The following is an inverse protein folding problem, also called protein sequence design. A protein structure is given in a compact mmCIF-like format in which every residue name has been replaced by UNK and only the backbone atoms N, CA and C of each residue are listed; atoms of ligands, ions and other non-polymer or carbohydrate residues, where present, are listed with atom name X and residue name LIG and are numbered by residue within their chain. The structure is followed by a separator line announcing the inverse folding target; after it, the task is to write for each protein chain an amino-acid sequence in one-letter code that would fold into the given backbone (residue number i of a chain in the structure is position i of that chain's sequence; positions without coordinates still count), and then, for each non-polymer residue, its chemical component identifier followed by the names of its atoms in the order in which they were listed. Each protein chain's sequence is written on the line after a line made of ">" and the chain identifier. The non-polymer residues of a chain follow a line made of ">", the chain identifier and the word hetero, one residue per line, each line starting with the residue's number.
data_IF_530540888491
#
_entry.id   IF_530540888491
#
_cell.length_a   1.000
_cell.length_b   1.000
_cell.length_c   1.000
_cell.angle_alpha   90.00
_cell.angle_beta   90.00
_cell.angle_gamma   90.00
#
_symmetry.space_group_name_H-M   'P 1'
#
loop_
_entity.id
_entity.type
_entity.pdbx_description
1 polymer ?
#
# COMPACT_ATOMS: atom_id res chain seq x y z
N UNK A 1 2.05 3.26 53.66
CA UNK A 1 1.75 4.32 52.64
C UNK A 1 2.44 4.53 51.05
N UNK A 2 2.99 2.66 51.41
CA UNK A 2 3.95 2.85 50.03
C UNK A 2 2.90 1.87 49.19
N UNK A 3 1.76 0.86 49.65
CA UNK A 3 1.19 0.65 49.05
C UNK A 3 0.07 0.94 47.67
N UNK A 4 -0.57 2.93 48.16
CA UNK A 4 -0.91 3.15 47.26
C UNK A 4 -0.41 3.76 46.14
N UNK A 5 0.97 4.33 46.38
CA UNK A 5 2.18 4.84 45.32
C UNK A 5 2.18 4.19 44.38
N UNK A 6 2.69 2.79 44.21
CA UNK A 6 2.91 1.56 43.57
C UNK A 6 1.76 1.14 42.92
N UNK A 7 0.27 1.27 43.17
CA UNK A 7 -0.72 1.01 42.06
C UNK A 7 -1.38 2.09 41.44
N UNK A 8 -0.93 3.16 41.93
CA UNK A 8 -1.28 4.75 40.65
C UNK A 8 0.19 4.62 39.62
N UNK A 9 0.99 3.87 40.14
CA UNK A 9 1.84 3.90 38.50
C UNK A 9 1.92 3.14 37.93
N UNK A 10 1.21 1.96 38.54
CA UNK A 10 1.12 0.71 37.70
C UNK A 10 -0.17 0.67 36.56
N UNK A 11 -1.41 1.94 37.26
CA UNK A 11 -2.54 2.12 36.26
C UNK A 11 -1.55 3.30 35.12
N UNK A 12 -0.73 3.91 35.23
CA UNK A 12 -0.56 4.95 34.45
C UNK A 12 0.08 4.66 33.18
N UNK A 13 0.85 3.26 33.55
CA UNK A 13 2.10 2.69 32.85
C UNK A 13 0.76 1.92 31.80
N UNK A 14 0.14 1.41 32.50
CA UNK A 14 -1.05 0.69 31.55
C UNK A 14 -1.65 1.47 30.30
N UNK A 15 -2.35 2.38 31.09
CA UNK A 15 -2.92 3.77 30.03
C UNK A 15 -1.73 4.23 29.10
N UNK A 16 -0.63 4.25 29.13
CA UNK A 16 0.57 4.76 27.91
C UNK A 16 0.57 3.58 27.28
N UNK A 17 0.18 1.96 27.61
CA UNK A 17 0.37 1.10 26.51
C UNK A 17 -0.74 0.83 26.12
N UNK A 18 -1.74 1.34 26.09
CA UNK A 18 -2.64 1.04 25.37
C UNK A 18 -3.21 2.61 24.57
N UNK A 19 -2.57 4.00 24.87
CA UNK A 19 -2.63 4.56 23.88
C UNK A 19 -1.32 4.61 22.79
N UNK A 20 -0.18 3.99 23.02
CA UNK A 20 0.72 3.43 22.23
C UNK A 20 0.11 2.40 20.89
N UNK A 21 -1.00 1.52 21.28
CA UNK A 21 -1.05 0.25 21.01
C UNK A 21 -2.36 1.04 19.89
N UNK A 22 -3.21 2.34 20.50
CA UNK A 22 -4.40 2.86 19.88
C UNK A 22 -3.82 3.76 18.86
N UNK A 23 -2.80 4.74 18.87
CA UNK A 23 -1.98 5.48 18.04
C UNK A 23 -1.49 4.71 16.98
N UNK A 24 -0.52 3.23 17.22
CA UNK A 24 -0.45 2.26 16.10
C UNK A 24 -0.67 2.24 15.35
N UNK A 25 -1.99 1.57 15.94
CA UNK A 25 -3.26 1.25 14.97
C UNK A 25 -3.95 2.29 13.89
N UNK A 26 -4.09 3.27 14.35
CA UNK A 26 -4.81 4.80 13.47
C UNK A 26 -3.51 4.74 12.33
N UNK A 27 -2.40 5.22 13.01
CA UNK A 27 -1.14 5.13 11.84
C UNK A 27 -1.07 3.95 10.93
N UNK A 28 -1.32 2.91 11.52
CA UNK A 28 -1.46 1.88 10.25
C UNK A 28 -2.72 1.81 9.44
N UNK A 29 -3.69 2.12 9.85
CA UNK A 29 -4.69 2.32 8.76
C UNK A 29 -5.11 3.45 8.04
N UNK A 30 -3.60 4.17 8.72
CA UNK A 30 -3.39 5.54 7.54
C UNK A 30 -2.84 4.72 6.71
N UNK A 31 -1.49 4.41 6.81
CA UNK A 31 -0.30 3.92 6.07
C UNK A 31 -1.55 3.03 5.07
N UNK A 32 -2.30 1.99 5.27
CA UNK A 32 -3.02 0.86 3.89
C UNK A 32 -3.82 2.05 3.51
N UNK A 33 -4.31 2.35 3.97
CA UNK A 33 -5.40 3.75 2.82
C UNK A 33 -4.69 4.49 2.10
N UNK A 34 -3.09 5.05 2.61
CA UNK A 34 -2.86 5.95 1.60
C UNK A 34 -2.30 5.13 0.84
N UNK A 35 -1.23 4.44 0.78
CA UNK A 35 -0.43 3.14 0.35
C UNK A 35 -1.18 2.15 -0.73
N UNK A 36 -2.59 2.02 -0.49
CA UNK A 36 -3.58 1.81 -1.54
C UNK A 36 -3.83 3.15 -2.75
N UNK A 37 -4.37 3.94 -2.10
CA UNK A 37 -4.15 5.00 -3.30
C UNK A 37 -3.07 5.33 -4.42
N UNK A 38 -1.62 5.07 -3.92
CA UNK A 38 -0.71 5.63 -4.51
C UNK A 38 -0.81 4.44 -5.36
N UNK A 39 -1.17 3.17 -5.40
CA UNK A 39 -0.61 2.05 -5.81
C UNK A 39 -2.00 1.82 -7.07
N UNK A 40 -3.16 2.76 -6.81
CA UNK A 40 -3.80 2.75 -8.00
C UNK A 40 -3.17 3.28 -9.53
N UNK A 41 -2.41 4.56 -9.00
CA UNK A 41 -1.46 4.75 -10.17
C UNK A 41 0.13 4.60 -10.30
N UNK A 42 0.36 3.67 -9.99
CA UNK A 42 1.97 2.95 -10.20
C UNK A 42 1.76 1.88 -10.61
N UNK A 43 3.02 1.29 -11.64
CA UNK A 43 3.73 0.60 -12.40
C UNK A 43 4.45 0.31 -12.18
N UNK A 44 4.50 -1.51 -11.32
CA UNK A 44 6.17 -1.85 -10.85
C UNK A 44 6.45 -2.71 -12.23
N UNK A 45 8.02 -2.46 -12.26
CA UNK A 45 9.03 -3.04 -13.36
C UNK A 45 8.64 -4.54 -12.83
N UNK A 46 8.56 -5.73 -13.40
CA UNK A 46 7.89 -6.84 -12.78
C UNK A 46 9.81 -7.43 -12.54
N UNK A 47 9.84 -7.76 -11.13
CA UNK A 47 10.88 -7.93 -10.53
C UNK A 47 10.55 -9.04 -9.45
N UNK A 48 11.67 -10.23 -9.24
CA UNK A 48 11.78 -11.54 -7.97
C UNK A 48 11.79 -10.92 -7.19
N UNK A 49 12.69 -9.58 -7.09
CA UNK A 49 13.05 -8.81 -5.78
C UNK A 49 11.57 -8.37 -4.92
N UNK A 50 10.86 -8.08 -5.27
CA UNK A 50 9.66 -7.68 -4.77
C UNK A 50 8.97 -9.09 -4.09
N UNK A 51 8.73 -10.48 -4.15
CA UNK A 51 8.09 -11.36 -3.80
C UNK A 51 9.15 -11.58 -2.65
N UNK A 52 11.09 -11.94 -3.03
CA UNK A 52 11.92 -12.26 -1.39
C UNK A 52 11.83 -11.06 -0.68
N UNK A 53 11.73 -9.68 -0.92
CA UNK A 53 11.73 -8.92 0.34
C UNK A 53 10.37 -8.98 0.81
N UNK A 54 9.20 -9.20 0.01
CA UNK A 54 8.07 -9.42 1.01
C UNK A 54 8.16 -10.48 2.18
N UNK A 55 8.46 -11.58 1.68
CA UNK A 55 8.45 -12.75 2.72
C UNK A 55 9.81 -12.91 3.42
N UNK A 56 10.66 -12.01 3.34
CA UNK A 56 11.67 -11.37 4.07
C UNK A 56 11.07 -10.30 4.90
N UNK A 57 10.24 -9.68 4.85
CA UNK A 57 9.55 -8.83 6.09
C UNK A 57 8.52 -9.60 6.84
N UNK A 58 7.91 -10.21 6.07
CA UNK A 58 7.09 -11.75 6.92
C UNK A 58 7.46 -12.14 7.85
N UNK A 59 8.80 -12.55 7.06
CA UNK A 59 9.77 -13.49 8.31
C UNK A 59 10.18 -12.54 9.57
N UNK A 60 10.43 -11.50 9.50
CA UNK A 60 11.10 -10.82 10.54
C UNK A 60 9.66 -10.50 11.96
N UNK A 61 8.94 -10.02 10.98
CA UNK A 61 7.58 -9.78 11.80
C UNK A 61 6.99 -10.61 12.47
N UNK A 62 6.71 -11.92 11.64
CA UNK A 62 6.69 -13.36 12.61
C UNK A 62 7.10 -13.38 13.70
N UNK A 63 8.54 -13.36 13.54
CA UNK A 63 9.52 -14.11 14.12
C UNK A 63 9.76 -13.00 15.71
N UNK A 64 10.10 -11.93 15.17
CA UNK A 64 9.67 -10.54 16.25
C UNK A 64 8.74 -10.71 17.33
N UNK A 65 7.21 -11.31 16.83
CA UNK A 65 6.10 -10.96 17.29
C UNK A 65 5.69 -12.64 18.35
N UNK A 66 6.65 -13.40 17.60
CA UNK A 66 6.99 -14.62 18.64
C UNK A 66 7.74 -14.90 19.68
N UNK A 67 9.06 -13.78 19.45
CA UNK A 67 9.62 -13.78 20.69
C UNK A 67 8.95 -12.93 21.49
N UNK A 68 8.57 -11.41 21.14
CA UNK A 68 7.62 -10.94 22.44
C UNK A 68 6.72 -11.96 22.89
N UNK A 69 5.56 -12.64 22.12
CA UNK A 69 4.96 -13.55 23.07
C UNK A 69 5.92 -14.59 23.61
N UNK A 70 6.58 -15.04 23.53
CA UNK A 70 7.36 -15.60 24.09
C UNK A 70 7.69 -15.32 25.58
N UNK A 71 8.43 -14.12 25.29
CA UNK A 71 8.84 -13.61 26.80
C UNK A 71 7.62 -12.92 27.57
N UNK A 72 6.34 -12.77 27.32
CA UNK A 72 4.84 -12.87 28.01
C UNK A 72 4.88 -14.29 28.90
N UNK A 73 5.32 -15.09 28.40
CA UNK A 73 4.71 -16.53 28.63
C UNK A 73 5.54 -17.15 30.03
N UNK A 74 5.08 -17.57 30.92
CA UNK A 74 6.23 -18.21 32.26
C UNK A 74 6.37 -19.65 31.85
N UNK A 75 7.82 -20.01 32.33
CA UNK A 75 7.96 -21.47 32.39
C UNK A 75 7.34 -22.07 33.35
N UNK A 76 6.74 -23.26 33.57
CA UNK A 76 6.84 -24.16 32.26
C UNK A 76 5.74 -23.70 31.52
N UNK A 77 5.42 -23.84 30.17
CA UNK A 77 4.58 -23.74 29.63
C UNK A 77 3.22 -24.21 28.96
N UNK A 78 2.05 -23.98 28.96
CA UNK A 78 0.97 -24.63 29.07
C UNK A 78 1.05 -24.68 27.84
N UNK A 79 -0.13 -25.55 27.53
CA UNK A 79 -0.90 -25.81 25.88
C UNK A 79 -1.23 -24.70 25.47
N UNK A 80 -1.99 -23.29 26.35
CA UNK A 80 -2.56 -22.30 26.66
C UNK A 80 -1.93 -21.68 25.54
N UNK A 81 -0.45 -21.41 26.13
CA UNK A 81 0.53 -20.64 26.05
C UNK A 81 1.10 -20.71 24.71
N UNK A 82 1.57 -21.79 23.89
CA UNK A 82 1.74 -22.58 23.05
C UNK A 82 0.94 -22.29 21.79
N UNK A 83 -0.67 -21.86 22.00
CA UNK A 83 -1.65 -21.82 20.85
C UNK A 83 -1.68 -20.23 20.92
N UNK A 84 -1.13 -19.49 22.10
CA UNK A 84 -0.81 -17.83 22.11
C UNK A 84 0.37 -17.78 21.17
N UNK A 85 1.31 -18.35 21.27
CA UNK A 85 2.58 -17.80 20.60
C UNK A 85 2.37 -18.21 19.36
N UNK A 86 1.83 -19.34 18.66
CA UNK A 86 1.82 -19.54 17.35
C UNK A 86 0.66 -18.62 16.53
N UNK A 87 -0.65 -18.05 17.54
CA UNK A 87 -1.47 -17.03 17.20
C UNK A 87 -0.58 -15.80 16.73
N UNK A 88 0.22 -15.46 17.79
CA UNK A 88 0.94 -14.42 17.48
C UNK A 88 2.13 -14.37 16.04
N UNK A 89 2.61 -15.57 15.72
CA UNK A 89 3.26 -15.71 14.57
C UNK A 89 2.48 -15.43 13.72
N UNK A 90 1.27 -16.29 13.35
CA UNK A 90 0.28 -15.65 12.51
C UNK A 90 0.05 -14.96 12.32
N UNK A 91 -0.26 -13.65 13.24
CA UNK A 91 -0.44 -12.03 13.42
C UNK A 91 0.26 -11.10 12.98
N UNK A 92 1.55 -11.48 13.36
CA UNK A 92 3.03 -11.19 12.84
C UNK A 92 3.18 -11.03 11.39
N UNK A 93 3.20 -12.19 11.01
CA UNK A 93 3.08 -12.38 9.59
C UNK A 93 2.12 -11.54 8.54
N UNK A 94 0.97 -11.79 9.26
CA UNK A 94 -0.11 -10.70 8.57
C UNK A 94 0.28 -9.62 8.18
N UNK A 95 0.29 -9.20 10.10
CA UNK A 95 1.53 -7.98 9.30
C UNK A 95 1.97 -7.21 8.61
N UNK A 96 3.47 -8.36 8.64
CA UNK A 96 4.29 -7.92 7.72
C UNK A 96 3.73 -7.94 6.63
N UNK A 97 2.70 -8.97 5.89
CA UNK A 97 1.92 -8.99 4.10
C UNK A 97 1.32 -7.60 4.37
N UNK A 98 1.04 -7.25 4.93
CA UNK A 98 -0.07 -5.62 4.94
C UNK A 98 1.16 -5.16 4.52
N UNK A 99 1.98 -4.57 5.50
CA UNK A 99 3.17 -3.53 5.74
C UNK A 99 3.89 -4.07 4.08
N UNK A 100 4.07 -4.94 3.43
CA UNK A 100 4.85 -5.24 2.36
C UNK A 100 4.19 -5.07 1.10
N UNK A 101 2.79 -5.69 1.30
CA UNK A 101 1.89 -5.28 -0.20
C UNK A 101 1.99 -3.83 -1.30
N UNK A 102 2.48 -2.44 -0.70
CA UNK A 102 2.20 -1.77 -1.19
C UNK A 102 2.97 -0.94 -0.91
N UNK A 103 4.71 -1.32 -0.11
CA UNK A 103 6.06 -0.83 -0.01
C UNK A 103 6.83 -0.38 -1.81
N UNK A 104 6.57 -0.73 -2.61
CA UNK A 104 6.93 -0.77 -3.64
C UNK A 104 6.61 0.46 -4.12
N UNK A 105 5.34 0.33 -4.23
CA UNK A 105 4.24 1.76 -4.53
C UNK A 105 4.77 2.99 -4.11
N UNK A 106 4.76 2.92 -2.97
CA UNK A 106 4.64 3.72 -2.55
C UNK A 106 6.58 4.04 -2.03
N UNK A 107 7.49 3.55 -2.17
CA UNK A 107 8.78 3.39 -2.80
C UNK A 107 9.31 4.64 -3.90
N UNK A 108 8.37 4.18 -4.67
CA UNK A 108 8.43 4.78 -6.54
C UNK A 108 7.64 6.51 -6.07
N UNK A 109 6.74 6.55 -5.29
CA UNK A 109 5.84 7.37 -5.22
C UNK A 109 7.25 8.72 -4.17
N UNK A 110 7.62 7.93 -3.44
CA UNK A 110 8.45 8.91 -2.56
C UNK A 110 9.78 9.03 -2.87
N UNK A 111 10.53 8.48 -3.51
CA UNK A 111 11.85 8.44 -4.17
C UNK A 111 11.64 8.23 -5.71
N UNK A 112 11.68 8.87 -6.26
CA UNK A 112 11.43 9.40 -8.10
C UNK A 112 12.63 9.61 -8.35
N UNK A 113 13.15 9.24 -9.25
CA UNK A 113 14.43 9.32 -9.64
C UNK A 113 14.79 10.82 -10.69
N UNK A 114 13.63 10.36 -11.38
CA UNK A 114 13.22 11.71 -12.71
C UNK A 114 11.67 11.90 -12.65
N UNK A 115 11.63 12.48 -13.22
CA UNK A 115 10.46 13.24 -14.08
C UNK A 115 10.33 12.68 -15.40
N UNK A 116 9.68 11.82 -15.93
CA UNK A 116 9.40 11.83 -16.97
C UNK A 116 8.03 12.23 -18.10
N UNK A 117 8.03 12.72 -19.19
CA UNK A 117 7.03 13.34 -20.10
C UNK A 117 6.76 12.43 -21.34
N UNK A 118 5.54 11.43 -21.70
CA UNK A 118 5.65 11.29 -23.05
C UNK A 118 3.79 11.27 -23.64
N UNK A 119 4.13 10.40 -24.55
CA UNK A 119 2.94 10.24 -25.56
C UNK A 119 2.75 9.34 -25.61
N UNK A 120 1.39 8.45 -25.40
CA UNK A 120 0.98 7.10 -25.08
C UNK A 120 -0.37 6.99 -26.20
N UNK A 121 -0.88 5.49 -26.59
CA UNK A 121 -1.59 5.52 -27.06
C UNK A 121 -2.94 5.00 -25.66
N UNK A 122 -3.89 5.07 -25.81
CA UNK A 122 -4.82 4.87 -24.49
C UNK A 122 -6.34 3.93 -25.30
N UNK A 123 -6.88 3.38 -24.24
CA UNK A 123 -7.94 2.70 -24.41
C UNK A 123 -9.14 3.22 -23.51
N UNK A 124 -10.42 3.29 -23.41
CA UNK A 124 -11.35 3.32 -22.72
C UNK A 124 -12.35 2.45 -21.99
N UNK A 125 -12.53 1.79 -21.20
CA UNK A 125 -12.98 0.85 -20.40
C UNK A 125 -14.14 1.58 -19.43
N UNK A 126 -15.71 0.60 -19.88
CA UNK A 126 -16.37 1.44 -19.46
C UNK A 126 -17.53 -0.28 -18.67
N UNK A 127 -17.69 -0.28 -17.73
CA UNK A 127 -17.03 0.07 -16.88
C UNK A 127 -15.80 0.03 -16.42
N UNK A 128 -15.38 0.92 -15.76
CA UNK A 128 -13.49 0.81 -15.54
C UNK A 128 -13.27 -0.36 -14.57
N UNK A 129 -12.10 -0.09 -13.63
CA UNK A 129 -11.31 -1.11 -12.94
C UNK A 129 -12.21 -1.43 -11.76
N UNK A 130 -11.40 -2.50 -11.15
CA UNK A 130 -12.38 -2.65 -9.69
C UNK A 130 -11.41 -2.39 -9.06
N UNK A 131 -11.64 -1.22 -8.05
CA UNK A 131 -11.02 -0.89 -6.42
C UNK A 131 -11.36 -1.06 -5.58
N UNK A 132 -11.17 -2.10 -5.03
CA UNK A 132 -11.16 -3.01 -3.91
C UNK A 132 -12.76 -3.27 -3.70
N UNK A 133 -13.66 -2.85 -2.96
CA UNK A 133 -14.98 -3.70 -3.18
C UNK A 133 -15.80 -2.36 -4.40
N UNK A 134 -15.08 -1.46 -4.77
CA UNK A 134 -16.09 -0.68 -5.94
C UNK A 134 -15.53 -0.94 -7.32
N UNK A 135 -16.36 -0.49 -7.75
CA UNK A 135 -16.30 -0.25 -9.59
C UNK A 135 -16.06 1.16 -9.69
N UNK A 136 -15.05 1.30 -10.73
CA UNK A 136 -14.98 2.48 -11.45
C UNK A 136 -15.68 2.70 -12.59
N UNK A 137 -16.44 4.20 -12.35
CA UNK A 137 -17.21 4.32 -13.64
C UNK A 137 -17.21 4.16 -14.67
N UNK A 138 -15.70 4.52 -15.29
CA UNK A 138 -14.95 4.44 -16.51
C UNK A 138 -13.36 4.15 -16.36
N UNK A 139 -12.55 3.61 -16.99
CA UNK A 139 -11.39 3.63 -16.94
C UNK A 139 -10.67 4.03 -18.33
N UNK A 140 -9.43 4.44 -17.61
CA UNK A 140 -8.29 4.92 -18.91
C UNK A 140 -7.04 4.14 -18.81
N UNK A 141 -7.14 3.26 -19.65
CA UNK A 141 -5.79 2.04 -19.85
C UNK A 141 -5.14 2.68 -21.21
N UNK A 142 -3.89 2.99 -20.42
CA UNK A 142 -2.57 3.44 -20.90
C UNK A 142 -1.43 3.09 -20.81
N UNK A 143 0.05 3.16 -21.99
CA UNK A 143 1.04 2.31 -21.68
C UNK A 143 1.92 3.28 -21.33
N UNK A 144 2.51 2.69 -20.35
CA UNK A 144 3.75 3.44 -19.73
C UNK A 144 5.33 3.01 -20.45
N UNK A 145 5.86 3.76 -21.09
CA UNK A 145 6.95 3.97 -21.55
C UNK A 145 8.09 3.38 -20.73
N UNK A 146 8.29 3.75 -19.41
CA UNK A 146 9.63 2.90 -18.63
C UNK A 146 9.03 2.23 -18.60
N UNK A 147 8.42 1.07 -18.11
CA UNK A 147 7.78 -0.01 -17.59
C UNK A 147 7.35 -0.79 -18.65
N UNK A 148 6.83 -0.18 -20.15
CA UNK A 148 6.38 -1.01 -20.88
C UNK A 148 5.13 -1.72 -20.62
N UNK A 149 4.86 -1.32 -19.88
CA UNK A 149 3.34 -2.06 -19.16
C UNK A 149 2.34 -1.40 -19.83
N UNK A 150 0.97 -1.81 -19.94
CA UNK A 150 -0.30 -1.48 -19.75
C UNK A 150 -0.50 -0.97 -18.38
N UNK A 151 -1.10 0.45 -17.76
CA UNK A 151 -1.88 0.57 -16.73
C UNK A 151 -3.33 0.77 -16.96
N UNK A 152 -4.49 0.55 -15.84
CA UNK A 152 -5.78 1.32 -15.65
C UNK A 152 -5.92 1.92 -14.94
N UNK A 153 -6.42 3.26 -15.43
CA UNK A 153 -6.32 4.41 -14.54
C UNK A 153 -8.12 4.60 -14.32
N UNK A 154 -8.21 4.60 -12.80
CA UNK A 154 -9.89 5.24 -12.37
C UNK A 154 -9.96 6.30 -12.85
N UNK A 155 -11.16 6.66 -13.85
CA UNK A 155 -12.04 7.93 -14.15
C UNK A 155 -13.45 7.73 -14.25
N UNK A 156 -13.80 9.49 -14.32
CA UNK A 156 -15.25 8.96 -14.26
C UNK A 156 -15.63 9.22 -15.77
N UNK A 157 -17.06 8.95 -16.04
CA UNK A 157 -17.68 8.93 -17.26
C UNK A 157 -17.79 10.38 -18.36
N UNK A 158 -17.67 11.56 -17.02
CA UNK A 158 -18.03 12.54 -17.09
C UNK A 158 -16.53 12.96 -17.66
N UNK A 159 -15.35 12.77 -17.23
CA UNK A 159 -14.30 13.23 -17.97
C UNK A 159 -13.70 12.47 -19.31
N UNK A 160 -14.25 11.76 -19.38
CA UNK A 160 -13.76 10.68 -20.85
C UNK A 160 -15.29 10.98 -21.87
N UNK A 161 -16.25 11.93 -21.34
CA UNK A 161 -17.16 12.22 -22.39
C UNK A 161 -16.61 13.34 -23.61
N UNK A 162 -16.73 13.04 -24.51
CA UNK A 162 -16.85 13.84 -25.68
C UNK A 162 -17.49 15.49 -25.63
N UNK A 163 -16.66 16.01 -25.93
CA UNK A 163 -16.84 17.80 -25.44
C UNK A 163 -16.37 18.36 -23.87
N UNK A 164 -15.72 17.47 -23.06
CA UNK A 164 -14.89 18.10 -21.69
C UNK A 164 -13.81 17.63 -21.85
N UNK A 165 -13.03 17.06 -20.92
CA UNK A 165 -11.67 16.67 -21.31
C UNK A 165 -11.06 15.89 -22.71
N UNK A 166 -12.09 15.48 -22.89
CA UNK A 166 -11.50 14.44 -24.43
C UNK A 166 -12.36 15.24 -25.23
N UNK A 167 -12.21 15.31 -26.61
CA UNK A 167 -12.63 15.89 -28.01
C UNK A 167 -13.19 14.83 -28.83
N UNK A 168 -13.58 15.26 -29.96
CA UNK A 168 -13.30 13.91 -31.14
C UNK A 168 -12.18 14.04 -32.02
N UNK A 169 -11.54 13.15 -32.39
CA UNK A 169 -10.06 13.17 -33.01
C UNK A 169 -9.12 12.61 -31.81
N UNK A 170 -8.96 12.92 -30.87
CA UNK A 170 -7.93 12.75 -30.06
C UNK A 170 -7.62 11.62 -29.81
N UNK A 171 -6.79 11.19 -30.20
CA UNK A 171 -6.38 9.69 -30.24
C UNK A 171 -4.95 9.05 -29.37
N UNK A 172 -4.45 10.19 -28.20
CA UNK A 172 -3.22 9.90 -27.97
C UNK A 172 -3.28 10.97 -26.71
N UNK A 173 -2.99 10.09 -25.63
CA UNK A 173 -2.76 10.84 -24.16
C UNK A 173 -1.14 11.59 -23.97
N UNK A 174 -1.03 12.76 -23.48
CA UNK A 174 -0.13 12.95 -23.09
C UNK A 174 0.29 12.47 -21.34
N UNK A 175 1.36 11.86 -21.09
CA UNK A 175 1.69 11.38 -19.58
C UNK A 175 2.55 11.94 -19.03
N UNK A 176 2.26 12.50 -17.80
CA UNK A 176 3.91 12.73 -16.95
C UNK A 176 3.50 11.49 -15.36
N UNK A 177 4.73 11.19 -15.72
CA UNK A 177 5.31 10.09 -14.65
C UNK A 177 6.64 10.49 -14.04
N UNK A 178 6.62 10.18 -12.38
CA UNK A 178 7.56 10.29 -11.56
C UNK A 178 7.94 8.71 -11.58
N UNK A 179 9.10 7.95 -12.15
CA UNK A 179 10.02 7.07 -12.33
C UNK A 179 11.24 6.64 -11.19
N UNK A 180 11.25 5.97 -11.01
CA UNK A 180 12.85 5.23 -10.31
C UNK A 180 13.03 3.76 -10.96
N UNK A 181 13.90 3.15 -10.69
CA UNK A 181 14.56 1.85 -11.40
C UNK A 181 13.44 0.73 -10.67
N UNK A 182 12.37 1.07 -9.81
CA UNK A 182 11.35 0.14 -9.34
C UNK A 182 10.13 0.01 -9.99
N UNK A 183 10.32 1.16 -10.99
CA UNK A 183 8.56 1.64 -11.56
C UNK A 183 8.31 3.21 -11.32
N UNK A 184 7.03 3.57 -12.04
CA UNK A 184 6.52 4.47 -12.45
C UNK A 184 5.22 4.63 -11.88
N UNK A 185 5.03 6.14 -11.16
CA UNK A 185 3.90 6.85 -10.85
C UNK A 185 3.50 8.00 -11.72
N UNK A 186 2.32 7.71 -12.13
CA UNK A 186 1.30 8.49 -13.02
C UNK A 186 0.85 9.24 -12.10
N UNK A 187 1.70 10.64 -12.53
CA UNK A 187 0.96 12.32 -11.77
C UNK A 187 -0.07 12.30 -12.48
N UNK A 188 0.03 12.43 -14.21
CA UNK A 188 -1.65 13.18 -14.81
C UNK A 188 -1.17 12.64 -15.99
N UNK A 189 -2.65 13.32 -17.02
CA UNK A 189 -2.02 13.08 -18.37
C UNK A 189 -3.65 13.96 -18.99
N UNK A 190 -3.11 14.11 -20.01
CA UNK A 190 -4.07 14.80 -20.65
C UNK A 190 -3.97 14.07 -22.29
N UNK A 191 -5.69 14.43 -22.94
CA UNK A 191 -5.98 13.80 -24.02
C UNK A 191 -5.23 15.09 -25.16
N UNK A 192 -4.85 14.56 -26.36
CA UNK A 192 -4.02 15.21 -27.87
C UNK A 192 -4.34 15.01 -28.75
N UNK A 193 -4.05 15.16 -29.48
CA UNK A 193 -4.21 14.70 -31.26
C UNK A 193 -2.88 14.62 -31.07
N UNK A 194 -2.81 13.43 -32.60
CA UNK A 194 -1.49 12.60 -32.60
C UNK A 194 -1.45 13.72 -33.50
#
# INVERSE_FOLDING_TARGET
>A
MNKIKTNKNRHIKKDYEIIILITFFILFIFYISWASRISNNTILIKSDSEAKLSLIVIGIMATAATIGAARLTSAPRTRNDCIFISSMFIAGGLLGLTLSLNAFDAYVYLFPDKTIYYISEYDVSIPGPYRGRYRCEAGLRLKDIHTSRWIELCTSKEELKIGNKRQQGMDAVWVMARVNHVGSYIVDYQFIFK
#
